data_IF_385114101003
#
_entry.id   IF_385114101003
#
_cell.length_a   1.000
_cell.length_b   1.000
_cell.length_c   1.000
_cell.angle_alpha   90.00
_cell.angle_beta   90.00
_cell.angle_gamma   90.00
#
_symmetry.space_group_name_H-M   'P 1'
#
loop_
_entity.id
_entity.type
_entity.pdbx_description
1 polymer ?
#
# COMPACT_ATOMS: atom_id res chain seq x y z
N UNK A 1 -51.43 14.44 26.82
CA UNK A 1 -51.11 15.84 26.09
C UNK A 1 -50.95 16.53 27.27
N UNK A 2 -50.02 17.30 27.41
CA UNK A 2 -49.20 18.32 28.03
C UNK A 2 -47.84 18.35 27.87
N UNK A 3 -47.29 18.87 26.36
CA UNK A 3 -47.91 20.32 26.44
C UNK A 3 -47.02 21.33 26.49
N UNK A 4 -45.80 21.18 26.96
CA UNK A 4 -44.73 21.70 26.71
C UNK A 4 -42.96 21.43 26.42
N UNK A 5 -43.61 21.34 24.61
CA UNK A 5 -42.43 20.93 23.90
C UNK A 5 -41.06 22.01 24.04
N UNK A 6 -41.49 23.53 24.61
CA UNK A 6 -39.92 24.50 24.85
C UNK A 6 -39.68 24.11 26.28
N UNK A 7 -40.09 23.30 26.76
CA UNK A 7 -39.62 23.26 28.35
C UNK A 7 -38.54 22.01 28.31
N UNK A 8 -39.57 21.14 27.48
CA UNK A 8 -39.01 19.74 26.58
C UNK A 8 -37.10 20.26 25.88
N UNK A 9 -37.13 21.02 24.91
CA UNK A 9 -36.11 21.46 24.37
C UNK A 9 -35.16 22.10 25.12
N UNK A 10 -35.26 22.88 26.04
CA UNK A 10 -34.60 23.65 26.72
C UNK A 10 -33.48 22.90 27.93
N UNK A 11 -34.71 21.48 28.48
CA UNK A 11 -33.99 20.48 28.92
C UNK A 11 -32.97 19.83 28.28
N UNK A 12 -33.53 19.59 26.66
CA UNK A 12 -32.62 18.87 26.07
C UNK A 12 -31.44 19.29 25.94
N UNK A 13 -31.33 20.76 25.58
CA UNK A 13 -30.27 21.74 25.41
C UNK A 13 -28.96 21.77 26.78
N UNK A 14 -29.62 21.74 28.07
CA UNK A 14 -28.78 21.81 29.03
C UNK A 14 -28.31 20.57 29.13
N UNK A 15 -28.76 19.31 28.64
CA UNK A 15 -28.16 18.09 28.98
C UNK A 15 -27.38 18.04 27.59
N UNK A 16 -27.50 18.84 26.33
CA UNK A 16 -26.04 18.78 25.55
C UNK A 16 -25.05 19.87 25.81
N UNK A 17 -25.43 20.49 26.58
CA UNK A 17 -24.33 21.76 27.23
C UNK A 17 -23.43 20.91 27.87
N UNK A 18 -24.08 20.47 29.18
CA UNK A 18 -23.35 19.61 30.35
C UNK A 18 -22.56 18.48 29.55
N UNK A 19 -23.18 17.35 29.02
CA UNK A 19 -22.43 16.52 27.74
C UNK A 19 -21.47 17.14 27.01
N UNK A 20 -21.21 18.20 26.34
CA UNK A 20 -20.45 18.30 25.82
C UNK A 20 -19.07 19.10 26.19
N UNK A 21 -19.40 19.30 27.46
CA UNK A 21 -18.18 19.24 28.81
C UNK A 21 -17.54 18.47 29.18
N UNK A 22 -18.45 17.25 29.78
CA UNK A 22 -18.44 16.12 29.98
C UNK A 22 -17.55 14.86 29.23
N UNK A 23 -18.48 14.76 28.29
CA UNK A 23 -18.34 13.99 26.98
C UNK A 23 -18.47 14.38 25.92
N UNK A 24 -17.37 15.28 25.45
CA UNK A 24 -17.75 16.18 23.91
C UNK A 24 -17.90 14.97 22.66
N UNK A 25 -17.75 14.12 22.77
CA UNK A 25 -18.49 13.16 21.52
C UNK A 25 -19.94 12.61 21.50
N UNK A 26 -20.33 12.70 22.57
CA UNK A 26 -21.57 12.09 22.97
C UNK A 26 -22.52 13.66 22.91
N UNK A 27 -21.84 14.61 23.37
CA UNK A 27 -22.32 15.96 23.12
C UNK A 27 -22.51 16.43 21.92
N UNK A 28 -21.39 16.23 20.62
CA UNK A 28 -21.71 16.52 19.35
C UNK A 28 -22.72 15.88 18.88
N UNK A 29 -22.99 14.53 19.32
CA UNK A 29 -23.80 13.19 18.77
C UNK A 29 -25.59 13.50 18.84
N UNK A 30 -25.40 14.41 20.11
CA UNK A 30 -26.54 14.91 20.54
C UNK A 30 -27.56 15.86 20.34
N UNK A 31 -26.51 16.95 19.51
CA UNK A 31 -26.58 18.65 18.90
C UNK A 31 -27.21 17.83 17.52
N UNK A 32 -26.39 17.07 16.91
CA UNK A 32 -26.87 16.24 15.58
C UNK A 32 -28.08 15.70 15.05
N UNK A 33 -28.46 14.98 16.50
CA UNK A 33 -30.01 14.80 16.49
C UNK A 33 -30.91 15.80 16.51
N UNK A 34 -30.49 16.88 17.74
CA UNK A 34 -31.42 18.00 17.58
C UNK A 34 -31.71 18.36 16.35
N UNK A 35 -30.46 18.91 16.10
CA UNK A 35 -30.48 19.72 15.07
C UNK A 35 -31.24 19.36 13.42
N UNK A 36 -30.65 17.77 13.41
CA UNK A 36 -32.03 17.09 12.18
C UNK A 36 -33.25 16.99 12.31
N UNK A 37 -33.75 17.42 13.86
CA UNK A 37 -34.92 16.89 14.36
C UNK A 37 -35.88 18.65 13.83
N UNK A 38 -34.97 19.44 14.55
CA UNK A 38 -35.50 20.78 14.06
C UNK A 38 -35.57 21.00 12.35
N UNK A 39 -34.69 20.46 11.94
CA UNK A 39 -35.07 21.07 10.25
C UNK A 39 -36.11 20.02 10.00
N UNK A 40 -36.40 18.95 10.33
CA UNK A 40 -37.27 18.07 9.88
C UNK A 40 -38.75 17.98 10.45
N UNK A 41 -39.10 19.31 11.10
CA UNK A 41 -40.53 19.35 11.65
C UNK A 41 -40.86 20.73 11.14
N UNK A 42 -41.96 20.90 10.86
CA UNK A 42 -42.47 22.16 10.37
C UNK A 42 -43.03 23.14 11.25
N UNK A 43 -43.26 22.65 12.65
CA UNK A 43 -44.10 23.03 13.88
C UNK A 43 -42.25 23.69 14.80
N UNK A 44 -40.99 23.48 14.34
CA UNK A 44 -39.60 23.99 14.74
C UNK A 44 -39.05 24.98 14.18
N UNK A 45 -37.98 25.77 14.19
CA UNK A 45 -37.22 26.99 13.76
C UNK A 45 -36.20 25.95 13.11
N UNK A 46 -36.32 25.86 11.96
CA UNK A 46 -36.03 25.30 10.43
C UNK A 46 -34.45 26.28 10.83
N UNK A 47 -34.54 27.31 10.91
CA UNK A 47 -32.77 28.43 10.97
C UNK A 47 -32.30 27.90 12.20
N UNK A 48 -32.92 27.74 13.07
CA UNK A 48 -31.96 27.25 14.33
C UNK A 48 -31.24 25.99 14.25
N UNK A 49 -31.79 24.82 13.63
CA UNK A 49 -31.53 23.85 13.10
C UNK A 49 -30.44 23.98 12.18
N UNK A 50 -30.59 24.53 11.22
CA UNK A 50 -29.47 25.14 10.15
C UNK A 50 -27.72 25.75 10.88
N UNK A 51 -28.54 26.56 11.52
CA UNK A 51 -27.00 27.09 12.45
C UNK A 51 -26.16 26.00 13.34
N UNK A 52 -27.13 24.87 13.99
CA UNK A 52 -26.71 24.21 14.60
C UNK A 52 -25.68 22.67 13.65
N UNK A 53 -26.60 22.61 12.46
CA UNK A 53 -25.81 21.59 11.40
C UNK A 53 -24.97 22.38 10.96
N UNK A 54 -25.23 24.05 10.69
CA UNK A 54 -23.61 24.43 9.62
C UNK A 54 -22.38 24.28 10.55
N UNK A 55 -22.70 24.45 12.26
CA UNK A 55 -21.55 24.45 12.91
C UNK A 55 -21.04 23.20 13.64
N UNK A 56 -21.39 22.05 13.58
CA UNK A 56 -21.49 20.36 13.35
C UNK A 56 -20.36 20.79 12.30
N UNK A 57 -21.02 20.82 10.84
CA UNK A 57 -20.27 20.54 9.63
C UNK A 57 -18.97 21.32 8.96
N UNK A 58 -18.94 22.51 9.94
CA UNK A 58 -17.94 23.85 9.85
C UNK A 58 -16.68 23.11 10.97
N UNK A 59 -16.68 22.47 11.19
CA UNK A 59 -15.68 22.19 12.33
C UNK A 59 -15.19 20.67 13.01
N UNK A 60 -14.36 19.62 11.99
CA UNK A 60 -14.32 18.34 12.10
C UNK A 60 -13.62 18.07 13.26
N UNK A 61 -13.45 16.68 13.46
CA UNK A 61 -12.94 16.56 14.45
C UNK A 61 -11.62 16.16 14.08
N UNK A 62 -10.39 16.31 15.08
CA UNK A 62 -9.13 15.34 14.68
C UNK A 62 -9.09 13.99 14.72
N UNK A 63 -10.00 13.36 15.37
CA UNK A 63 -10.44 12.21 15.28
C UNK A 63 -11.45 11.53 14.48
N UNK A 64 -10.60 10.63 14.14
CA UNK A 64 -11.79 9.52 12.93
C UNK A 64 -11.95 8.45 13.97
N UNK A 65 -13.80 8.11 13.33
CA UNK A 65 -14.41 8.64 12.25
C UNK A 65 -15.05 9.45 13.18
N UNK A 66 -15.47 10.52 12.26
CA UNK A 66 -16.03 11.73 12.32
C UNK A 66 -17.50 11.77 11.96
N UNK A 67 -18.17 10.53 12.26
CA UNK A 67 -19.95 10.74 12.27
C UNK A 67 -20.57 11.73 12.01
N UNK A 68 -19.95 12.45 12.92
CA UNK A 68 -20.93 13.63 13.00
C UNK A 68 -20.94 15.02 12.20
N UNK A 69 -19.67 15.07 12.12
CA UNK A 69 -19.61 16.13 10.91
C UNK A 69 -20.13 15.65 9.52
N UNK A 70 -19.67 14.19 9.13
CA UNK A 70 -20.04 13.66 7.66
C UNK A 70 -21.56 13.71 8.00
N UNK A 71 -22.60 13.52 8.84
CA UNK A 71 -23.73 13.14 8.99
C UNK A 71 -24.55 14.69 8.94
N UNK A 72 -23.96 15.43 9.62
CA UNK A 72 -24.48 17.01 9.54
C UNK A 72 -24.29 17.62 7.89
N UNK A 73 -22.66 17.13 7.28
CA UNK A 73 -22.89 17.48 6.07
C UNK A 73 -24.37 16.93 5.01
N UNK A 74 -24.38 15.48 5.03
CA UNK A 74 -25.56 14.99 4.68
C UNK A 74 -26.65 15.58 4.55
N UNK A 75 -26.93 15.62 5.83
CA UNK A 75 -28.02 16.39 6.24
C UNK A 75 -27.92 18.03 5.39
N UNK A 76 -27.44 18.73 5.75
CA UNK A 76 -27.20 19.96 5.02
C UNK A 76 -27.39 19.73 3.29
N UNK A 77 -26.87 18.54 2.74
CA UNK A 77 -26.77 18.48 1.63
C UNK A 77 -28.29 18.13 1.36
N UNK A 78 -29.08 16.95 1.96
CA UNK A 78 -30.15 16.36 1.29
C UNK A 78 -31.36 17.78 1.62
N UNK A 79 -31.21 18.39 2.63
CA UNK A 79 -31.91 19.90 2.94
C UNK A 79 -31.46 20.57 1.46
N UNK A 80 -30.90 21.19 0.96
CA UNK A 80 -30.45 22.01 -0.22
C UNK A 80 -30.76 21.21 -1.56
N UNK A 81 -31.16 19.99 -2.00
CA UNK A 81 -31.23 19.05 -3.03
C UNK A 81 -32.82 18.84 -2.95
N UNK A 82 -33.67 19.44 -2.01
CA UNK A 82 -34.98 19.09 -1.92
C UNK A 82 -35.65 20.21 -2.31
N UNK A 83 -35.14 21.23 -2.12
CA UNK A 83 -36.14 22.60 -3.08
C UNK A 83 -35.21 23.43 -2.99
N UNK A 84 -35.23 24.47 -4.15
CA UNK A 84 -34.06 25.45 -4.69
C UNK A 84 -34.51 26.67 -3.24
N UNK A 85 -35.21 26.80 -3.00
CA UNK A 85 -35.34 28.02 -1.87
C UNK A 85 -34.46 27.62 -1.03
N UNK A 86 -34.06 26.50 -0.11
CA UNK A 86 -33.59 26.14 0.51
C UNK A 86 -32.08 26.51 0.66
N UNK A 87 -31.57 26.63 -0.67
CA UNK A 87 -30.08 27.15 -1.14
C UNK A 87 -30.02 28.02 -0.76
N UNK A 88 -30.81 29.33 -1.17
CA UNK A 88 -30.42 30.72 -1.01
C UNK A 88 -30.91 30.80 0.91
N UNK A 89 -32.11 29.98 1.60
CA UNK A 89 -31.93 30.45 3.17
C UNK A 89 -31.00 29.56 3.94
N UNK A 90 -29.93 28.43 3.29
CA UNK A 90 -28.78 27.83 3.89
C UNK A 90 -27.32 28.86 3.69
N UNK A 91 -27.37 29.71 2.15
CA UNK A 91 -26.68 30.28 2.13
C UNK A 91 -26.50 31.41 3.19
N UNK A 92 -27.61 31.89 3.49
CA UNK A 92 -27.69 33.12 4.15
C UNK A 92 -26.99 32.98 5.56
N UNK A 93 -27.75 31.78 6.20
CA UNK A 93 -27.25 31.22 7.81
C UNK A 93 -25.93 30.79 7.87
N UNK A 94 -25.37 30.25 7.02
CA UNK A 94 -24.17 29.16 6.60
C UNK A 94 -22.63 30.90 6.18
N UNK A 95 -23.24 32.03 5.93
CA UNK A 95 -22.31 33.13 6.10
C UNK A 95 -22.67 33.89 7.33
N UNK A 96 -23.71 34.10 8.34
CA UNK A 96 -23.90 34.35 9.74
C UNK A 96 -23.26 33.53 10.31
N UNK A 97 -23.06 32.16 10.15
CA UNK A 97 -22.44 31.35 11.21
C UNK A 97 -21.11 31.03 11.29
N UNK A 98 -20.38 30.92 9.67
CA UNK A 98 -19.38 30.72 9.61
C UNK A 98 -18.14 31.83 8.70
N UNK A 99 -19.02 32.88 8.56
CA UNK A 99 -18.09 34.01 7.71
C UNK A 99 -17.73 33.60 5.96
N UNK A 100 -17.88 31.97 5.51
CA UNK A 100 -17.19 31.64 4.71
C UNK A 100 -18.07 31.43 3.70
N UNK A 101 -17.71 31.30 1.99
CA UNK A 101 -18.72 30.72 1.24
C UNK A 101 -18.94 29.24 1.61
N UNK A 102 -20.12 29.13 0.70
CA UNK A 102 -20.90 27.68 0.80
C UNK A 102 -19.98 26.65 0.22
N UNK A 103 -19.49 25.56 0.75
CA UNK A 103 -18.16 24.50 0.46
C UNK A 103 -18.77 24.12 -0.82
N UNK A 104 -17.95 23.86 -1.71
CA UNK A 104 -18.49 22.67 -2.68
C UNK A 104 -19.24 21.79 -2.93
N UNK A 105 -19.03 20.94 -0.84
CA UNK A 105 -19.30 19.48 -0.55
C UNK A 105 -21.12 19.67 -0.17
N UNK A 106 -21.19 20.98 -0.33
CA UNK A 106 -22.76 21.19 -0.49
C UNK A 106 -23.56 20.67 -2.00
N UNK A 107 -23.09 20.87 -3.34
CA UNK A 107 -23.32 20.52 -4.47
C UNK A 107 -22.84 19.75 -4.99
N UNK A 108 -22.04 18.50 -4.14
CA UNK A 108 -22.03 17.30 -4.07
C UNK A 108 -23.24 16.12 -4.91
N UNK A 109 -23.51 15.75 -6.28
CA UNK A 109 -24.31 14.74 -6.47
C UNK A 109 -24.42 13.51 -5.42
N UNK A 110 -25.62 12.86 -5.15
CA UNK A 110 -25.52 11.33 -5.01
C UNK A 110 -24.55 10.71 -5.50
N UNK A 111 -25.04 10.65 -6.81
CA UNK A 111 -24.28 9.54 -7.20
C UNK A 111 -22.54 10.09 -7.48
N UNK A 112 -21.81 10.84 -7.62
CA UNK A 112 -20.55 11.54 -7.22
C UNK A 112 -20.42 10.47 -5.68
N UNK A 113 -20.93 10.91 -4.90
CA UNK A 113 -20.55 10.28 -3.32
C UNK A 113 -20.50 8.70 -3.62
N UNK A 114 -21.90 7.98 -3.95
CA UNK A 114 -21.88 6.86 -4.42
C UNK A 114 -20.74 6.43 -5.32
N UNK A 115 -20.48 6.87 -6.55
CA UNK A 115 -19.21 6.30 -7.38
C UNK A 115 -18.03 5.94 -6.73
N UNK A 116 -17.53 7.45 -6.02
CA UNK A 116 -16.27 7.70 -5.10
C UNK A 116 -16.20 6.15 -3.98
N UNK A 117 -17.43 6.32 -2.98
CA UNK A 117 -17.92 5.31 -2.13
C UNK A 117 -16.75 3.87 -3.18
N UNK A 118 -17.95 3.69 -3.39
CA UNK A 118 -18.12 2.05 -4.49
C UNK A 118 -16.31 1.82 -5.09
N UNK A 119 -15.48 3.13 -5.38
CA UNK A 119 -14.32 3.17 -5.89
C UNK A 119 -13.17 2.74 -4.49
N UNK A 120 -13.37 3.49 -3.79
CA UNK A 120 -12.83 3.13 -2.35
C UNK A 120 -13.38 1.80 -1.79
N UNK A 121 -14.34 0.94 -1.70
CA UNK A 121 -14.83 -0.26 -1.42
C UNK A 121 -14.30 -1.31 -2.43
N UNK A 122 -13.50 -1.18 -3.16
CA UNK A 122 -13.28 -2.13 -4.36
C UNK A 122 -12.14 -3.42 -3.49
N UNK A 123 -12.45 -4.54 -3.77
CA UNK A 123 -11.79 -5.38 -2.87
C UNK A 123 -10.23 -5.48 -3.81
N UNK A 124 -9.83 -5.82 -5.20
CA UNK A 124 -8.58 -5.89 -5.86
C UNK A 124 -8.50 -4.39 -6.40
N UNK A 125 -7.08 -4.34 -7.33
CA UNK A 125 -6.29 -3.13 -7.86
C UNK A 125 -7.15 -3.70 -9.64
N UNK A 126 -7.05 -4.48 -9.95
CA UNK A 126 -7.68 -5.38 -10.76
C UNK A 126 -9.43 -4.41 -11.23
N UNK A 127 -9.97 -4.28 -10.26
CA UNK A 127 -11.45 -4.05 -9.72
C UNK A 127 -11.31 -2.68 -9.85
N UNK A 128 -10.48 -2.21 -8.77
CA UNK A 128 -10.08 -0.47 -8.63
C UNK A 128 -9.93 0.26 -10.00
N UNK A 129 -9.46 -0.80 -11.11
CA UNK A 129 -9.13 0.11 -12.23
C UNK A 129 -10.09 -0.06 -13.54
N UNK A 130 -10.77 -1.63 -13.24
CA UNK A 130 -12.02 -1.70 -13.90
C UNK A 130 -12.88 -0.40 -13.68
N UNK A 131 -13.28 -0.13 -12.27
CA UNK A 131 -14.09 0.92 -11.79
C UNK A 131 -13.83 2.33 -12.03
N UNK A 132 -12.57 2.28 -12.22
CA UNK A 132 -12.24 3.66 -12.49
C UNK A 132 -12.25 3.86 -14.18
N UNK A 133 -11.83 2.79 -15.07
CA UNK A 133 -12.35 2.85 -16.39
C UNK A 133 -13.51 3.12 -16.74
N UNK A 134 -14.70 2.47 -16.20
CA UNK A 134 -16.11 2.53 -16.63
C UNK A 134 -16.97 4.00 -15.75
N UNK A 135 -16.08 4.27 -15.18
CA UNK A 135 -16.30 6.09 -14.63
C UNK A 135 -15.49 7.26 -14.32
N UNK A 136 -14.58 7.37 -15.40
CA UNK A 136 -12.93 8.29 -15.51
C UNK A 136 -13.74 9.33 -15.53
N UNK A 137 -14.84 9.92 -16.73
CA UNK A 137 -15.25 10.99 -16.07
C UNK A 137 -15.79 11.84 -14.94
N UNK A 138 -16.24 11.33 -14.18
CA UNK A 138 -16.86 11.17 -13.25
C UNK A 138 -15.67 11.95 -12.11
N UNK A 139 -14.88 10.21 -11.63
CA UNK A 139 -13.57 10.14 -11.14
C UNK A 139 -12.20 11.30 -11.13
N UNK A 140 -12.08 11.80 -12.61
CA UNK A 140 -10.79 12.78 -13.11
C UNK A 140 -11.77 14.20 -12.41
N UNK A 141 -13.09 14.27 -12.60
CA UNK A 141 -13.71 15.70 -12.04
C UNK A 141 -13.42 15.93 -10.58
N UNK A 142 -13.29 17.54 -10.75
CA UNK A 142 -13.37 18.24 -9.18
C UNK A 142 -14.29 17.37 -8.20
N UNK A 143 -15.63 17.00 -8.64
CA UNK A 143 -16.95 16.75 -7.47
C UNK A 143 -16.13 15.34 -7.25
N UNK A 144 -15.53 14.85 -7.86
CA UNK A 144 -14.91 13.35 -7.14
C UNK A 144 -13.87 13.68 -6.42
N UNK A 145 -13.17 15.06 -6.34
CA UNK A 145 -11.90 15.41 -5.19
C UNK A 145 -12.43 15.72 -3.68
N UNK A 146 -14.18 16.20 -4.38
CA UNK A 146 -14.64 16.81 -3.19
C UNK A 146 -15.51 15.55 -2.53
N UNK A 147 -15.99 14.78 -3.34
CA UNK A 147 -16.68 13.66 -2.48
C UNK A 147 -15.61 12.86 -1.48
N UNK A 148 -14.05 12.32 -2.20
CA UNK A 148 -12.98 11.87 -1.39
C UNK A 148 -12.69 12.71 -0.23
N UNK A 149 -12.80 13.82 0.17
CA UNK A 149 -12.54 14.76 0.90
C UNK A 149 -13.98 14.54 1.97
N UNK A 150 -14.86 14.34 1.46
CA UNK A 150 -16.36 13.76 2.68
C UNK A 150 -16.10 12.59 3.24
N UNK A 151 -15.57 11.54 2.38
CA UNK A 151 -15.00 9.86 2.60
C UNK A 151 -13.80 10.15 3.34
N UNK A 152 -12.31 10.90 3.50
CA UNK A 152 -12.34 11.28 4.45
C UNK A 152 -12.19 11.87 5.60
N UNK A 153 -13.30 12.29 6.28
CA UNK A 153 -13.98 12.32 7.58
C UNK A 153 -14.49 10.74 8.02
N UNK A 154 -14.74 9.56 7.42
CA UNK A 154 -14.69 8.44 7.93
C UNK A 154 -13.36 7.53 7.93
N UNK A 155 -13.02 7.43 6.95
CA UNK A 155 -11.40 6.58 6.28
C UNK A 155 -10.37 7.67 6.00
N UNK A 156 -10.04 8.15 6.66
CA UNK A 156 -8.78 9.16 6.12
C UNK A 156 -7.64 8.49 5.12
N UNK A 157 -7.01 7.28 5.93
CA UNK A 157 -6.25 6.46 5.25
C UNK A 157 -6.46 6.37 3.76
N UNK A 158 -7.19 5.57 3.98
CA UNK A 158 -7.55 5.14 2.50
C UNK A 158 -8.34 5.90 1.53
N UNK A 159 -9.17 7.09 1.83
CA UNK A 159 -9.08 8.38 1.17
C UNK A 159 -8.16 8.81 0.60
N UNK A 160 -7.15 9.19 1.41
CA UNK A 160 -5.65 9.49 1.48
C UNK A 160 -4.81 9.23 -0.12
N UNK A 161 -4.95 7.63 0.16
CA UNK A 161 -4.58 6.50 -0.92
C UNK A 161 -5.08 7.02 -2.27
N UNK A 162 -6.29 6.91 -2.08
CA UNK A 162 -7.28 7.26 -3.44
C UNK A 162 -6.98 8.07 -3.79
N UNK A 163 -6.69 9.71 -3.05
CA UNK A 163 -6.39 10.84 -3.38
C UNK A 163 -5.28 10.77 -4.14
N UNK A 164 -3.93 10.31 -3.64
CA UNK A 164 -2.92 10.23 -4.46
C UNK A 164 -2.82 9.80 -5.80
N UNK A 165 -3.27 8.67 -5.56
CA UNK A 165 -3.63 7.69 -6.81
C UNK A 165 -4.02 8.49 -7.98
N UNK A 166 -5.18 8.87 -7.50
CA UNK A 166 -6.23 10.00 -8.34
C UNK A 166 -5.10 10.74 -9.07
N UNK A 167 -4.54 11.52 -7.98
CA UNK A 167 -3.50 12.47 -8.58
C UNK A 167 -2.49 12.22 -9.62
N UNK A 168 -2.11 10.87 -9.60
CA UNK A 168 -1.00 10.76 -10.65
C UNK A 168 -1.73 9.90 -11.50
N UNK A 169 -2.87 9.44 -11.86
CA UNK A 169 -4.16 8.58 -13.44
C UNK A 169 -4.31 10.45 -13.88
N UNK A 170 -4.26 11.44 -13.27
CA UNK A 170 -4.49 13.02 -13.85
C UNK A 170 -3.54 13.24 -14.31
N UNK A 171 -1.94 12.69 -14.09
CA UNK A 171 -1.33 13.21 -14.49
C UNK A 171 -0.34 12.57 -15.59
N UNK A 172 -0.25 11.24 -15.20
CA UNK A 172 0.54 10.05 -15.75
C UNK A 172 -0.77 9.23 -16.46
N UNK A 173 -1.78 9.12 -16.39
CA UNK A 173 -2.86 8.17 -17.10
C UNK A 173 -2.95 7.04 -16.02
N UNK A 174 -4.71 6.64 -16.15
CA UNK A 174 -4.86 5.37 -15.53
C UNK A 174 -4.10 4.03 -15.86
N UNK A 175 -3.64 3.68 -16.67
CA UNK A 175 -2.58 2.67 -17.16
C UNK A 175 -1.27 2.65 -16.16
N UNK A 176 -0.92 3.94 -16.57
CA UNK A 176 0.84 3.84 -15.72
C UNK A 176 0.53 3.85 -14.16
N UNK A 177 -0.63 4.62 -13.35
CA UNK A 177 -0.63 4.91 -12.54
C UNK A 177 -0.99 3.63 -11.31
N UNK A 178 -1.72 2.59 -12.60
CA UNK A 178 -2.07 1.38 -11.51
C UNK A 178 -1.11 0.01 -11.93
N UNK A 179 -0.61 0.20 -13.11
CA UNK A 179 0.45 -0.80 -13.28
C UNK A 179 1.18 -1.53 -12.02
N UNK A 180 1.85 -0.63 -11.28
CA UNK A 180 2.90 -1.06 -10.08
C UNK A 180 2.25 -1.69 -9.04
N UNK A 181 0.76 -1.16 -9.06
CA UNK A 181 -0.21 -1.87 -8.14
C UNK A 181 -0.53 -3.24 -8.60
N UNK A 182 -1.51 -3.22 -9.85
CA UNK A 182 -1.59 -4.44 -10.18
C UNK A 182 -0.33 -5.73 -10.00
N UNK A 183 0.78 -5.13 -10.93
CA UNK A 183 1.89 -5.47 -10.80
C UNK A 183 2.50 -6.20 -9.29
N UNK A 184 2.14 -5.71 -8.06
CA UNK A 184 2.64 -5.97 -6.69
C UNK A 184 1.68 -6.74 -6.23
N UNK A 185 0.26 -6.74 -6.58
CA UNK A 185 -0.82 -7.48 -6.28
C UNK A 185 -0.39 -9.19 -7.13
N UNK A 186 -0.01 -9.29 -8.13
CA UNK A 186 0.17 -10.52 -8.78
C UNK A 186 1.43 -10.93 -8.76
N UNK A 187 2.64 -10.14 -8.03
CA UNK A 187 3.36 -10.76 -6.98
C UNK A 187 3.08 -11.05 -5.69
N UNK A 188 2.45 -10.14 -4.77
CA UNK A 188 1.84 -10.94 -3.46
C UNK A 188 1.31 -12.38 -3.50
N UNK A 189 0.44 -12.32 -4.59
CA UNK A 189 -0.61 -13.79 -5.07
C UNK A 189 0.73 -14.76 -5.27
N UNK A 190 1.73 -14.63 -5.79
CA UNK A 190 2.97 -15.58 -6.93
C UNK A 190 3.61 -16.38 -5.67
N UNK A 191 3.87 -15.20 -4.95
CA UNK A 191 4.52 -15.42 -3.75
C UNK A 191 4.15 -16.48 -2.46
N UNK A 192 2.67 -15.91 -2.41
CA UNK A 192 1.60 -16.92 -1.88
C UNK A 192 1.44 -18.28 -1.81
N UNK A 193 2.03 -18.68 -3.19
CA UNK A 193 1.70 -20.49 -3.55
C UNK A 193 2.81 -20.61 -2.39
N UNK A 194 2.45 -22.51 -2.49
CA UNK A 194 3.00 -22.95 -1.98
C UNK A 194 4.14 -24.15 -2.54
N UNK A 195 3.63 -24.15 -3.61
CA UNK A 195 4.61 -25.52 -4.66
C UNK A 195 4.83 -24.93 -5.85
N UNK A 196 6.35 -25.50 -5.74
CA UNK A 196 6.84 -24.92 -7.49
C UNK A 196 6.14 -25.12 -8.94
N UNK A 197 4.99 -26.28 -9.01
CA UNK A 197 4.36 -26.53 -9.74
C UNK A 197 3.64 -25.27 -9.91
N UNK A 198 2.57 -24.95 -9.18
CA UNK A 198 1.77 -23.83 -9.19
C UNK A 198 2.24 -22.35 -9.50
N UNK A 199 3.51 -22.19 -9.10
CA UNK A 199 4.29 -20.79 -9.03
C UNK A 199 5.10 -20.76 -10.66
N UNK A 200 5.23 -22.41 -10.97
CA UNK A 200 5.98 -22.01 -12.07
C UNK A 200 4.55 -21.67 -13.38
N UNK A 201 3.46 -22.41 -13.08
CA UNK A 201 1.98 -22.51 -13.99
C UNK A 201 1.53 -20.62 -14.16
N UNK A 202 1.68 -19.84 -12.75
CA UNK A 202 1.34 -18.79 -12.58
C UNK A 202 2.49 -17.45 -13.31
N UNK A 203 3.56 -17.78 -13.12
CA UNK A 203 4.40 -17.14 -14.05
C UNK A 203 4.42 -16.83 -15.58
N UNK A 204 3.87 -18.34 -15.42
CA UNK A 204 3.80 -18.89 -17.19
C UNK A 204 2.58 -18.02 -17.65
N UNK A 205 1.26 -17.74 -16.86
CA UNK A 205 0.02 -17.00 -16.93
C UNK A 205 0.62 -15.49 -17.22
N UNK A 206 1.15 -14.86 -16.30
CA UNK A 206 1.81 -13.63 -15.82
C UNK A 206 2.74 -13.25 -16.48
N UNK A 207 3.27 -13.41 -17.54
CA UNK A 207 4.74 -12.88 -17.81
C UNK A 207 5.16 -11.02 -17.71
N UNK A 208 4.38 -10.47 -17.48
CA UNK A 208 4.45 -9.06 -16.86
C UNK A 208 5.25 -9.26 -16.11
N UNK A 209 5.02 -9.95 -14.70
CA UNK A 209 5.92 -9.92 -13.19
C UNK A 209 7.59 -9.68 -13.74
N UNK A 210 8.02 -10.35 -15.27
CA UNK A 210 9.50 -10.11 -15.33
C UNK A 210 9.87 -8.69 -15.52
N UNK A 211 9.00 -7.48 -15.88
CA UNK A 211 9.67 -6.45 -15.35
C UNK A 211 9.72 -5.65 -14.13
N UNK A 212 9.31 -6.63 -12.90
CA UNK A 212 9.45 -6.16 -11.81
C UNK A 212 10.99 -6.65 -11.09
N UNK A 213 11.65 -5.86 -9.97
CA UNK A 213 13.07 -6.07 -9.65
C UNK A 213 12.53 -6.28 -8.04
N UNK A 214 12.23 -7.65 -7.23
CA UNK A 214 11.70 -7.67 -5.80
C UNK A 214 13.13 -7.57 -5.34
N UNK A 215 13.00 -7.33 -3.59
CA UNK A 215 14.45 -7.22 -3.20
C UNK A 215 14.89 -9.29 -3.28
N UNK A 216 15.85 -9.56 -3.21
CA UNK A 216 17.11 -10.72 -2.51
C UNK A 216 15.89 -11.75 -2.41
N UNK A 217 15.29 -12.86 -2.80
CA UNK A 217 14.63 -14.09 -2.71
C UNK A 217 14.74 -14.77 -3.84
N UNK A 218 14.03 -15.91 -3.44
CA UNK A 218 13.84 -16.97 -4.84
C UNK A 218 13.13 -16.51 -5.68
N UNK A 219 11.47 -15.89 -5.26
CA UNK A 219 10.69 -14.87 -6.33
C UNK A 219 11.63 -14.31 -7.28
N UNK A 220 12.75 -13.24 -6.58
CA UNK A 220 13.70 -12.40 -7.26
C UNK A 220 14.63 -13.19 -8.08
N UNK A 221 14.83 -14.28 -7.87
CA UNK A 221 15.83 -15.53 -8.80
C UNK A 221 15.53 -15.65 -9.73
N UNK A 222 14.02 -16.25 -9.80
CA UNK A 222 13.58 -17.11 -10.62
C UNK A 222 12.52 -15.70 -11.71
N UNK A 223 12.58 -14.90 -11.06
CA UNK A 223 12.62 -13.65 -12.19
C UNK A 223 13.80 -13.29 -13.17
N UNK A 224 14.91 -13.06 -12.08
CA UNK A 224 16.13 -12.71 -12.95
C UNK A 224 16.61 -13.83 -14.02
N UNK A 225 16.56 -15.04 -13.41
CA UNK A 225 16.91 -15.83 -14.72
C UNK A 225 15.62 -16.23 -15.51
N UNK A 226 14.39 -16.04 -15.42
CA UNK A 226 13.66 -15.62 -16.59
C UNK A 226 13.75 -14.92 -17.78
N UNK A 227 14.37 -13.90 -17.06
CA UNK A 227 14.64 -12.62 -17.91
C UNK A 227 15.71 -13.59 -19.73
N UNK A 228 16.35 -14.14 -19.15
CA UNK A 228 17.30 -15.01 -20.01
C UNK A 228 17.43 -16.06 -20.31
N UNK A 229 16.09 -17.01 -19.66
CA UNK A 229 16.11 -18.34 -19.72
C UNK A 229 14.79 -18.82 -19.89
N UNK A 230 14.18 -19.48 -20.63
CA UNK A 230 12.66 -20.15 -20.74
C UNK A 230 12.63 -20.25 -19.29
N UNK A 231 11.33 -20.44 -18.83
CA UNK A 231 10.30 -20.22 -17.30
C UNK A 231 10.75 -22.03 -16.95
N UNK A 232 10.42 -22.90 -18.21
CA UNK A 232 10.82 -24.04 -17.51
C UNK A 232 11.78 -24.29 -17.21
N UNK A 233 13.44 -24.34 -17.77
CA UNK A 233 14.68 -24.03 -17.61
C UNK A 233 14.72 -23.74 -16.12
N UNK A 234 13.86 -22.09 -15.79
CA UNK A 234 14.77 -21.50 -14.66
C UNK A 234 13.90 -22.41 -13.36
N UNK A 235 12.74 -23.46 -13.75
CA UNK A 235 11.92 -24.08 -12.38
C UNK A 235 12.91 -25.28 -12.59
N UNK A 236 13.68 -25.39 -13.20
CA UNK A 236 14.55 -26.67 -12.60
C UNK A 236 16.27 -26.63 -11.77
N UNK A 237 15.74 -24.77 -11.28
CA UNK A 237 17.36 -24.50 -10.59
C UNK A 237 16.68 -24.70 -8.83
N UNK A 238 15.26 -24.75 -9.09
CA UNK A 238 14.95 -24.98 -7.26
C UNK A 238 14.31 -26.60 -7.32
N UNK A 239 13.81 -27.31 -8.68
CA UNK A 239 14.22 -28.87 -8.36
C UNK A 239 15.07 -29.89 -8.65
N UNK A 240 16.29 -29.35 -8.98
CA UNK A 240 17.63 -30.02 -9.46
C UNK A 240 18.75 -29.06 -8.98
N UNK A 241 19.35 -29.32 -8.04
CA UNK A 241 20.59 -28.88 -7.14
C UNK A 241 21.95 -29.01 -8.04
N UNK A 242 21.62 -30.13 -8.99
CA UNK A 242 22.71 -29.80 -10.61
C UNK A 242 22.49 -29.16 -11.64
N UNK A 243 21.56 -28.35 -11.67
CA UNK A 243 21.41 -27.56 -12.27
C UNK A 243 21.90 -26.00 -12.09
N UNK A 244 21.34 -25.67 -10.79
CA UNK A 244 21.94 -25.03 -9.41
C UNK A 244 23.16 -24.58 -10.06
N UNK A 245 23.84 -26.26 -9.81
CA UNK A 245 25.65 -25.99 -9.71
C UNK A 245 26.00 -25.02 -10.97
N UNK A 246 25.34 -25.79 -12.28
CA UNK A 246 25.57 -25.55 -13.21
C UNK A 246 25.36 -24.16 -13.62
N UNK A 247 24.15 -22.83 -13.23
CA UNK A 247 23.91 -21.68 -13.55
C UNK A 247 24.80 -21.11 -12.36
N UNK A 248 25.17 -21.89 -11.23
CA UNK A 248 26.60 -20.79 -10.58
C UNK A 248 27.33 -21.18 -11.23
N UNK A 249 27.79 -22.39 -11.79
CA UNK A 249 29.04 -22.57 -12.46
C UNK A 249 29.62 -21.76 -13.18
N UNK A 250 28.50 -21.04 -14.25
CA UNK A 250 28.51 -19.93 -15.14
C UNK A 250 28.65 -18.57 -14.90
N UNK A 251 27.92 -18.66 -13.78
CA UNK A 251 28.00 -17.04 -13.23
C UNK A 251 29.38 -17.04 -12.77
N UNK A 252 29.80 -17.57 -12.60
CA UNK A 252 31.45 -17.47 -11.60
C UNK A 252 32.47 -17.54 -12.96
N UNK A 253 32.01 -17.93 -14.18
CA UNK A 253 33.08 -17.84 -14.84
C UNK A 253 32.99 -16.61 -15.93
N UNK A 254 31.66 -16.24 -16.00
CA UNK A 254 31.52 -14.59 -16.26
C UNK A 254 32.05 -14.04 -15.73
N UNK A 255 31.98 -13.99 -14.28
CA UNK A 255 31.43 -13.14 -13.18
C UNK A 255 30.28 -12.38 -13.29
N UNK A 256 29.37 -12.79 -13.09
CA UNK A 256 28.01 -12.19 -13.54
C UNK A 256 27.70 -12.42 -11.75
N UNK A 257 27.78 -11.06 -11.40
CA UNK A 257 27.38 -10.53 -9.89
C UNK A 257 26.20 -10.87 -9.41
N UNK A 258 24.88 -10.28 -10.61
CA UNK A 258 23.80 -10.43 -10.46
C UNK A 258 23.34 -11.89 -9.85
N UNK A 259 23.98 -12.76 -11.38
CA UNK A 259 23.23 -13.97 -11.51
C UNK A 259 23.73 -15.28 -10.26
N UNK A 260 25.33 -14.25 -9.86
CA UNK A 260 25.39 -15.09 -8.20
C UNK A 260 24.94 -14.76 -7.15
N UNK A 261 24.46 -13.42 -7.31
CA UNK A 261 23.40 -13.11 -6.12
C UNK A 261 22.12 -13.91 -5.77
N UNK A 262 21.54 -13.68 -7.05
CA UNK A 262 20.42 -14.45 -7.11
C UNK A 262 20.41 -16.03 -6.83
N UNK A 263 21.52 -16.93 -7.62
CA UNK A 263 21.39 -18.07 -6.85
C UNK A 263 21.94 -18.38 -5.65
N UNK A 264 22.30 -17.48 -4.73
CA UNK A 264 22.64 -17.84 -3.41
C UNK A 264 21.28 -18.00 -3.11
N UNK A 265 20.43 -16.92 -3.36
CA UNK A 265 19.03 -17.03 -2.28
C UNK A 265 18.38 -18.02 -2.52
N UNK A 266 18.70 -18.60 -3.40
CA UNK A 266 18.09 -20.32 -4.47
C UNK A 266 18.87 -21.02 -3.37
N UNK A 267 20.07 -21.34 -3.33
CA UNK A 267 21.17 -22.37 -2.23
C UNK A 267 20.50 -22.09 -0.80
N UNK A 268 20.47 -20.44 -0.16
CA UNK A 268 19.65 -20.32 1.30
C UNK A 268 18.40 -21.14 1.55
N UNK A 269 17.40 -20.49 0.73
CA UNK A 269 15.71 -20.52 0.87
C UNK A 269 15.49 -22.11 0.68
N UNK A 270 15.93 -22.65 -0.55
CA UNK A 270 15.67 -23.78 -1.32
C UNK A 270 16.16 -24.97 -1.34
N UNK A 271 17.12 -25.39 -1.15
CA UNK A 271 18.53 -26.33 -0.49
C UNK A 271 19.08 -26.36 0.96
N UNK A 272 19.05 -24.93 1.63
CA UNK A 272 19.15 -24.85 3.27
C UNK A 272 21.12 -25.29 3.04
N UNK A 273 21.42 -24.68 2.01
CA UNK A 273 22.81 -24.84 1.91
C UNK A 273 23.50 -23.26 1.56
N UNK A 274 23.11 -23.00 3.78
CA UNK A 274 23.47 -21.63 3.79
C UNK A 274 24.98 -20.68 4.08
N UNK A 275 26.14 -22.56 3.84
CA UNK A 275 27.35 -21.94 3.33
C UNK A 275 27.71 -21.03 2.22
N UNK A 276 26.88 -22.21 1.23
CA UNK A 276 27.32 -21.89 -0.04
C UNK A 276 26.59 -20.62 -0.29
N UNK A 277 25.32 -20.19 -0.10
CA UNK A 277 24.81 -19.17 -0.41
C UNK A 277 25.29 -17.80 0.48
N UNK A 278 26.18 -17.69 1.45
CA UNK A 278 26.73 -16.63 2.03
C UNK A 278 27.95 -16.53 1.66
N UNK A 279 28.68 -17.63 0.92
CA UNK A 279 29.89 -17.50 0.34
C UNK A 279 29.36 -16.31 -1.29
N UNK A 280 28.88 -17.65 -1.89
CA UNK A 280 28.53 -16.78 -3.43
C UNK A 280 27.47 -15.30 -3.06
N UNK A 281 27.01 -15.56 -2.28
CA UNK A 281 26.84 -13.63 -2.05
C UNK A 281 27.50 -12.83 -1.70
N UNK A 282 29.01 -12.84 -0.54
CA UNK A 282 29.88 -12.02 -0.68
C UNK A 282 30.62 -12.45 -2.16
N UNK A 283 30.88 -13.13 -2.77
CA UNK A 283 31.51 -13.01 -4.28
C UNK A 283 31.15 -11.84 -5.08
N UNK A 284 29.30 -12.69 -4.81
CA UNK A 284 28.56 -11.16 -5.99
C UNK A 284 28.81 -9.76 -5.26
N UNK A 285 28.70 -9.19 -3.93
CA UNK A 285 28.73 -8.40 -4.00
C UNK A 285 30.48 -7.64 -4.30
N UNK A 286 31.30 -8.60 -4.53
CA UNK A 286 32.57 -8.06 -4.20
C UNK A 286 32.62 -7.86 -6.37
N UNK A 287 31.97 -8.70 -6.90
CA UNK A 287 32.04 -8.56 -8.47
C UNK A 287 31.50 -6.93 -8.22
N UNK A 288 29.95 -6.69 -7.57
CA UNK A 288 29.17 -5.65 -7.95
C UNK A 288 29.90 -4.57 -7.51
N UNK A 289 31.23 -4.38 -6.33
CA UNK A 289 32.15 -3.34 -6.25
C UNK A 289 31.95 -2.90 -4.86
N UNK A 290 30.73 -3.38 -4.01
CA UNK A 290 30.38 -3.27 -2.80
C UNK A 290 31.31 -4.05 -1.69
N UNK A 291 32.65 -3.83 -1.82
CA UNK A 291 32.73 -4.83 -0.80
C UNK A 291 32.82 -4.18 0.56
N UNK A 292 32.54 -3.35 0.98
CA UNK A 292 32.33 -3.10 2.65
C UNK A 292 31.12 -2.99 3.18
N UNK A 293 30.15 -3.76 2.32
CA UNK A 293 29.05 -4.78 2.24
C UNK A 293 28.81 -6.06 2.68
N UNK A 294 30.37 -6.70 2.51
CA UNK A 294 31.06 -8.23 2.47
C UNK A 294 31.41 -8.05 4.11
N UNK A 295 30.99 -9.14 4.55
CA UNK A 295 31.51 -9.33 6.17
C UNK A 295 32.14 -10.99 6.17
N UNK A 296 33.01 -11.19 5.68
CA UNK A 296 33.80 -12.92 5.64
C UNK A 296 34.10 -13.48 7.13
N UNK A 297 33.76 -12.41 8.08
CA UNK A 297 33.43 -13.03 9.43
C UNK A 297 31.87 -14.08 9.52
N UNK A 298 31.33 -13.84 8.72
CA UNK A 298 29.87 -14.81 8.89
C UNK A 298 29.83 -15.82 8.18
N UNK A 299 30.87 -15.78 7.83
CA UNK A 299 31.51 -17.70 7.28
C UNK A 299 31.70 -18.26 8.23
N UNK A 300 32.35 -17.89 9.00
CA UNK A 300 32.99 -18.65 10.17
C UNK A 300 31.89 -19.66 11.40
N UNK A 301 30.61 -19.29 11.52
CA UNK A 301 29.91 -20.10 12.25
C UNK A 301 29.44 -21.31 11.33
N UNK A 302 28.94 -21.30 10.61
CA UNK A 302 28.53 -21.80 8.94
C UNK A 302 29.40 -22.85 9.05
N UNK A 303 31.25 -22.82 8.92
CA UNK A 303 32.41 -23.34 8.51
C UNK A 303 32.23 -24.81 9.31
N UNK A 304 32.04 -24.23 10.54
CA UNK A 304 31.88 -25.46 11.87
C UNK A 304 31.78 -26.57 11.69
N UNK A 305 30.57 -26.68 10.78
CA UNK A 305 29.33 -27.42 10.42
C UNK A 305 29.37 -27.92 9.33
N UNK A 306 30.00 -27.81 8.09
CA UNK A 306 30.26 -27.80 6.79
C UNK A 306 30.82 -28.93 6.98
N UNK A 307 30.71 -29.89 6.01
CA UNK A 307 31.31 -30.94 5.28
C UNK A 307 33.13 -29.94 4.54
N UNK A 308 34.10 -31.58 4.72
CA UNK A 308 35.24 -30.83 4.16
C UNK A 308 35.50 -30.28 2.44
N UNK A 309 34.47 -31.67 1.81
CA UNK A 309 34.35 -31.82 0.24
C UNK A 309 33.76 -29.95 0.07
N UNK A 310 32.30 -29.67 0.83
CA UNK A 310 31.70 -28.62 0.34
C UNK A 310 32.97 -27.35 0.88
N UNK A 311 33.46 -27.38 1.77
CA UNK A 311 34.42 -26.26 1.87
C UNK A 311 35.47 -26.24 0.83
N UNK A 312 36.11 -27.61 0.44
CA UNK A 312 36.87 -27.38 -0.73
C UNK A 312 36.78 -26.75 -1.48
N UNK A 313 35.15 -27.03 -2.30
CA UNK A 313 34.65 -27.40 -3.68
C UNK A 313 34.31 -25.03 -3.46
N UNK A 314 33.96 -24.79 -2.67
CA UNK A 314 33.72 -23.37 -2.42
C UNK A 314 35.46 -22.33 -2.35
N UNK A 315 36.31 -22.99 -1.65
CA UNK A 315 37.51 -22.65 -1.36
C UNK A 315 38.06 -22.42 -2.94
N UNK A 316 38.53 -23.58 -3.77
CA UNK A 316 38.30 -23.41 -5.51
C UNK A 316 37.96 -22.79 -5.85
N UNK A 317 35.75 -22.58 -5.82
CA UNK A 317 35.24 -21.46 -6.62
C UNK A 317 36.02 -20.10 -6.29
N UNK A 318 35.70 -19.99 -5.19
CA UNK A 318 36.57 -18.52 -4.90
C UNK A 318 37.98 -18.03 -5.11
N UNK A 319 38.79 -19.39 -5.69
CA UNK A 319 39.87 -18.83 -5.49
C UNK A 319 39.92 -18.99 -7.48
N UNK A 320 39.34 -19.89 -7.63
CA UNK A 320 39.13 -19.22 -9.58
C UNK A 320 38.38 -17.95 -9.56
N UNK A 321 37.61 -17.71 -9.33
CA UNK A 321 36.90 -16.61 -9.42
C UNK A 321 37.77 -15.03 -8.91
N UNK A 322 38.57 -15.20 -8.13
CA UNK A 322 39.47 -14.17 -7.45
C UNK A 322 40.58 -14.07 -8.29
N UNK A 323 41.31 -15.49 -9.03
CA UNK A 323 42.16 -15.27 -10.38
C UNK A 323 41.58 -14.65 -11.37
N UNK A 324 40.51 -14.71 -11.47
CA UNK A 324 39.99 -13.93 -13.18
C UNK A 324 39.57 -12.54 -13.00
N UNK A 325 39.08 -12.13 -12.01
CA UNK A 325 38.71 -10.52 -11.48
C UNK A 325 39.12 -9.88 -10.02
N UNK A 326 40.46 -10.75 -9.84
CA UNK A 326 40.56 -9.81 -8.41
C UNK A 326 41.57 -8.39 -9.02
N UNK A 327 41.59 -7.88 -9.92
CA UNK A 327 41.95 -6.62 -10.23
C UNK A 327 41.60 -5.89 -8.93
N UNK A 328 40.06 -5.90 -8.45
CA UNK A 328 39.59 -5.38 -7.84
C UNK A 328 39.23 -5.65 -6.28
N UNK A 329 39.45 -5.26 -5.20
CA UNK A 329 38.97 -6.25 -3.93
C UNK A 329 40.08 -7.51 -3.68
N UNK A 330 41.37 -6.97 -4.26
CA UNK A 330 41.86 -8.59 -4.01
C UNK A 330 41.80 -9.02 -2.07
N UNK A 331 41.96 -8.06 -1.26
CA UNK A 331 42.48 -8.21 0.24
C UNK A 331 41.24 -8.81 0.71
N UNK A 332 39.40 -8.52 0.21
CA UNK A 332 38.11 -9.40 0.60
C UNK A 332 38.44 -10.72 -0.15
N UNK A 333 38.82 -10.67 -1.70
CA UNK A 333 39.14 -11.98 -1.52
C UNK A 333 39.81 -13.11 -0.77
N UNK A 334 40.63 -12.45 -0.74
CA UNK A 334 41.79 -13.70 0.67
C UNK A 334 40.83 -13.60 1.87
N UNK A 335 40.29 -12.56 2.44
CA UNK A 335 39.95 -12.50 3.43
C UNK A 335 38.79 -13.84 3.40
N UNK A 336 37.90 -14.03 2.43
CA UNK A 336 36.56 -15.33 2.10
C UNK A 336 37.34 -16.20 2.66
N UNK A 337 38.33 -16.35 1.23
CA UNK A 337 39.11 -18.11 1.14
C UNK A 337 39.94 -18.56 2.48
N UNK A 338 40.26 -17.12 3.75
CA UNK A 338 40.78 -17.51 4.78
C UNK A 338 39.87 -17.92 5.60
N UNK A 339 38.82 -17.06 5.56
CA UNK A 339 37.52 -17.87 6.38
C UNK A 339 37.15 -19.40 6.07
N UNK A 340 36.75 -19.68 4.65
CA UNK A 340 36.31 -20.52 4.27
C UNK A 340 37.81 -21.90 4.82
N UNK A 341 38.53 -21.92 4.83
CA UNK A 341 40.14 -22.47 5.14
C UNK A 341 40.12 -22.56 6.41
N UNK A 342 39.36 -21.89 7.55
CA UNK A 342 39.31 -21.40 9.07
C UNK A 342 38.73 -23.21 9.87
N UNK A 343 39.66 -24.05 10.36
CA UNK A 343 39.33 -24.88 10.80
C UNK A 343 38.66 -24.64 12.57
N UNK A 344 37.22 -25.06 12.55
CA UNK A 344 36.80 -25.03 14.26
C UNK A 344 37.54 -25.96 14.54
#
# INVERSE_FOLDING_TARGET
>A
NTGDHQGAIQEFERVIANLSVKAPAVGRALALNRDKFLVHRPECSTTAGLRGLARLASNPTAEAPDQVTFRARLTLREYVQGFAAHHDELAAVWHDETTTPLPAWLTLSPGALETVTAWLDTPTWPDSYAHWTDHAELLSSPEASAALAECALLDPETAAHHQALRQVILSEGAPAAYRPLLLGEQLADWTALTTWDESEQYLRAHPDLLELDPPDSVPAALLHAARTHDIATVYTLVRDRTALQQYIDSALTSGDADALRHAASIEDEVYDDQLSARTHHQAALLLAGTPDEADPADLAPLVADASTDTRNRLISEIAALSAAHATQHAAHWVRIIQALAATG
#
